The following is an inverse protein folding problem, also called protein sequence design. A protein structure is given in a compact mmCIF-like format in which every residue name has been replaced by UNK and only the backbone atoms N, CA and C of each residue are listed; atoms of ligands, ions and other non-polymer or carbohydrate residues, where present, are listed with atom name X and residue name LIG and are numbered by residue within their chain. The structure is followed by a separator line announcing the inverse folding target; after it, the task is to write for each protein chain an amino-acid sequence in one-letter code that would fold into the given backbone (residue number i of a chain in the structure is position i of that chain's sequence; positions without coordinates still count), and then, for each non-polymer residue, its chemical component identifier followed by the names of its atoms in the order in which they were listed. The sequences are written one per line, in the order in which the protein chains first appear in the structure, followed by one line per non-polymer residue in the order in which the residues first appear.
data_IF_245728850221
#
_entry.id   IF_245728850221
#
_cell.length_a   1.000
_cell.length_b   1.000
_cell.length_c   1.000
_cell.angle_alpha   90.00
_cell.angle_beta   90.00
_cell.angle_gamma   90.00
#
_symmetry.space_group_name_H-M   'P 1'
#
loop_
_entity.id
_entity.type
_entity.pdbx_description
1 polymer ?
#
# COMPACT_ATOMS: atom_id res chain seq x y z
N UNK A 1 -19.78 23.03 4.83
CA UNK A 1 -18.54 23.14 4.66
C UNK A 1 -17.80 22.93 3.21
N UNK A 2 -18.05 24.05 2.93
CA UNK A 2 -17.33 24.31 0.99
C UNK A 2 -15.69 23.66 0.76
N UNK A 3 -15.69 22.35 -0.23
CA UNK A 3 -14.95 22.01 -0.82
C UNK A 3 -14.27 22.82 -1.74
N UNK A 4 -13.58 23.71 -0.93
CA UNK A 4 -12.47 24.83 -2.19
C UNK A 4 -11.36 23.73 -2.55
N UNK A 5 -11.94 23.84 -3.74
CA UNK A 5 -10.95 23.51 -5.10
C UNK A 5 -9.75 23.50 -5.10
N UNK A 6 -8.78 22.56 -4.36
CA UNK A 6 -7.72 22.36 -4.02
C UNK A 6 -6.71 22.20 -5.84
N UNK A 7 -5.33 23.60 -5.75
CA UNK A 7 -5.17 24.14 -6.65
C UNK A 7 -4.47 23.19 -7.27
N UNK A 8 -4.44 22.50 -8.89
CA UNK A 8 -4.18 21.83 -9.76
C UNK A 8 -2.73 21.72 -9.81
N UNK A 9 -1.62 22.24 -8.87
CA UNK A 9 0.20 22.34 -8.29
C UNK A 9 0.07 21.43 -7.64
N UNK A 10 -0.99 20.91 -6.14
CA UNK A 10 -0.63 19.96 -5.44
C UNK A 10 -0.34 18.67 -5.99
N UNK A 11 -1.12 18.31 -6.87
CA UNK A 11 -0.82 16.93 -7.52
C UNK A 11 0.22 16.30 -7.77
N UNK A 12 1.27 17.06 -8.26
CA UNK A 12 2.41 16.85 -9.18
C UNK A 12 3.32 16.89 -8.35
N UNK A 13 3.48 18.07 -7.20
CA UNK A 13 4.43 18.04 -6.31
C UNK A 13 4.29 16.74 -5.34
N UNK A 14 3.16 16.75 -4.57
CA UNK A 14 3.26 15.20 -3.84
C UNK A 14 3.22 14.02 -4.78
N UNK A 15 3.09 13.77 -5.82
CA UNK A 15 3.67 12.65 -6.66
C UNK A 15 4.66 12.38 -6.43
N UNK A 16 5.71 13.85 -6.60
CA UNK A 16 6.80 13.63 -6.80
C UNK A 16 7.63 13.56 -5.49
N UNK A 17 7.03 14.05 -4.55
CA UNK A 17 7.63 13.50 -3.20
C UNK A 17 7.27 12.05 -2.48
N UNK A 18 6.11 11.79 -3.16
CA UNK A 18 5.89 10.25 -2.81
C UNK A 18 6.77 9.21 -3.28
N UNK A 19 7.03 9.81 -4.56
CA UNK A 19 7.93 8.66 -5.36
C UNK A 19 9.23 8.78 -4.92
N UNK A 20 9.63 9.49 -4.71
CA UNK A 20 10.91 9.68 -4.28
C UNK A 20 11.33 9.57 -2.67
N UNK A 21 10.45 9.54 -1.35
CA UNK A 21 10.10 8.81 -0.24
C UNK A 21 9.63 7.41 -1.04
N UNK A 22 9.19 7.12 -1.56
CA UNK A 22 9.11 5.73 -1.71
C UNK A 22 10.71 4.53 -2.38
N UNK A 23 11.30 5.07 -2.97
CA UNK A 23 12.30 5.10 -3.51
C UNK A 23 13.31 4.95 -2.44
N UNK A 24 13.37 5.91 -1.99
CA UNK A 24 14.56 6.34 -0.93
C UNK A 24 14.00 4.82 0.37
N UNK A 25 12.80 4.66 1.16
CA UNK A 25 12.51 3.41 1.46
C UNK A 25 12.93 2.38 1.21
N UNK A 26 11.73 2.35 -0.08
CA UNK A 26 12.31 0.66 -0.31
C UNK A 26 13.62 0.30 -1.09
N UNK A 27 14.66 1.08 -0.93
CA UNK A 27 16.36 0.75 -0.88
C UNK A 27 16.87 0.43 0.17
N UNK A 28 16.60 0.96 1.59
CA UNK A 28 16.84 0.59 2.66
C UNK A 28 17.04 -0.99 2.84
N UNK A 29 18.28 -1.22 3.37
CA UNK A 29 18.75 -2.92 3.11
C UNK A 29 17.62 -3.74 3.95
N UNK A 30 17.49 -3.35 4.95
CA UNK A 30 16.48 -4.26 5.95
C UNK A 30 15.05 -4.35 4.89
N UNK A 31 14.38 -3.14 4.46
CA UNK A 31 13.37 -3.28 3.60
C UNK A 31 13.60 -3.99 2.12
N UNK A 32 14.62 -3.68 1.34
CA UNK A 32 14.93 -4.34 0.40
C UNK A 32 14.89 -5.51 0.27
N UNK A 33 15.65 -6.26 0.97
CA UNK A 33 15.62 -7.83 1.54
C UNK A 33 13.79 -7.95 2.10
N UNK A 34 13.21 -7.61 2.17
CA UNK A 34 12.07 -7.59 2.72
C UNK A 34 11.10 -7.92 1.11
N UNK A 35 11.56 -6.77 0.44
CA UNK A 35 10.46 -6.99 -0.71
C UNK A 35 11.16 -7.83 -1.92
N UNK A 36 11.97 -8.34 -1.90
CA UNK A 36 13.18 -9.51 -2.15
C UNK A 36 11.73 -10.81 -1.55
N UNK A 37 11.72 -11.40 -3.56
CA UNK A 37 10.31 -12.96 -2.84
C UNK A 37 11.04 -13.92 -1.87
N UNK A 38 11.87 -13.91 -1.04
CA UNK A 38 12.30 -14.88 -0.32
C UNK A 38 11.83 -14.44 1.34
N UNK A 39 10.98 -12.84 1.29
CA UNK A 39 10.70 -12.74 2.31
C UNK A 39 9.32 -12.98 2.56
N UNK A 40 8.89 -13.47 3.93
CA UNK A 40 7.75 -13.55 4.44
C UNK A 40 6.34 -12.69 3.99
N UNK A 41 6.76 -11.49 2.83
CA UNK A 41 5.86 -10.61 2.51
C UNK A 41 4.71 -11.68 1.92
N UNK A 42 3.53 -11.66 1.98
CA UNK A 42 2.28 -12.06 2.33
C UNK A 42 1.97 -11.62 0.95
N UNK A 43 1.35 -12.31 -0.49
CA UNK A 43 0.54 -11.85 -1.40
C UNK A 43 -0.59 -11.04 -1.19
N UNK A 44 -0.86 -10.49 -2.16
CA UNK A 44 -2.76 -9.98 -2.19
C UNK A 44 -3.48 -10.83 -1.60
N UNK A 45 -4.52 -10.87 -0.98
CA UNK A 45 -5.02 -11.95 -0.88
C UNK A 45 -5.77 -11.76 -2.12
N UNK A 46 -6.39 -13.62 -2.25
CA UNK A 46 -7.13 -14.17 -3.70
C UNK A 46 -8.41 -14.52 -2.84
N UNK A 47 -9.20 -14.39 -3.73
CA UNK A 47 -10.80 -14.87 -3.44
C UNK A 47 -11.10 -16.01 -2.23
N UNK A 48 -10.21 -17.03 -2.65
CA UNK A 48 -10.49 -18.01 -1.27
C UNK A 48 -9.83 -17.59 0.26
N UNK A 49 -8.68 -16.46 0.04
CA UNK A 49 -8.08 -16.42 1.11
C UNK A 49 -9.08 -15.47 2.18
N UNK A 50 -9.56 -14.43 1.32
CA UNK A 50 -11.22 -13.62 1.51
C UNK A 50 -12.29 -14.66 1.83
N UNK A 51 -12.68 -15.73 1.31
CA UNK A 51 -13.90 -16.90 1.93
C UNK A 51 -13.75 -17.20 2.87
N UNK A 52 -11.98 -17.51 3.21
CA UNK A 52 -11.46 -18.20 4.52
C UNK A 52 -11.77 -17.41 5.85
N UNK A 53 -11.19 -15.90 5.18
CA UNK A 53 -11.43 -14.94 6.71
C UNK A 53 -12.77 -14.71 6.84
N UNK A 54 -14.30 -14.55 6.20
CA UNK A 54 -15.17 -14.73 6.74
C UNK A 54 -15.78 -15.91 7.21
N UNK A 55 -15.45 -16.38 6.86
CA UNK A 55 -15.51 -17.96 7.65
C UNK A 55 -14.72 -18.25 9.39
N UNK A 56 -13.49 -18.37 9.30
CA UNK A 56 -12.78 -18.03 10.17
C UNK A 56 -13.69 -16.99 11.37
N UNK A 57 -13.41 -15.52 11.03
CA UNK A 57 -13.53 -14.75 11.67
C UNK A 57 -15.04 -14.47 12.11
N UNK A 58 -16.04 -15.14 11.31
CA UNK A 58 -17.67 -14.95 11.34
C UNK A 58 -18.07 -13.82 10.79
N UNK A 59 -17.08 -13.06 9.96
CA UNK A 59 -17.39 -11.37 9.09
C UNK A 59 -19.03 -11.76 8.31
N UNK A 60 -20.21 -11.44 8.93
CA UNK A 60 -21.16 -11.44 8.22
C UNK A 60 -21.76 -10.17 7.73
N UNK A 61 -21.38 -10.45 6.02
CA UNK A 61 -21.97 -9.25 4.59
C UNK A 61 -23.00 -9.54 4.86
#
# INVERSE_FOLDING_TARGET
LSLELFPPLFLEDVLLLFLGFKARVSNITTIKKFLQLESRKKPPPDEEAVALIHRIFKICC
#
